data_IF_172077710246
#
_entry.id   IF_172077710246
#
_cell.length_a   1.000
_cell.length_b   1.000
_cell.length_c   1.000
_cell.angle_alpha   90.00
_cell.angle_beta   90.00
_cell.angle_gamma   90.00
#
_symmetry.space_group_name_H-M   'P 1'
#
loop_
_entity.id
_entity.type
_entity.pdbx_description
1 polymer ?
#
# COMPACT_ATOMS: atom_id res chain seq x y z
N UNK A 1 -4.06 -3.10 -5.19
CA UNK A 1 -2.41 -2.92 -4.92
C UNK A 1 -2.14 -4.18 -5.08
N UNK A 2 -1.77 -4.55 -6.73
CA UNK A 2 -1.57 -6.48 -7.19
C UNK A 2 -0.86 -7.31 -6.49
N UNK A 3 0.35 -6.74 -5.42
CA UNK A 3 1.15 -7.31 -4.68
C UNK A 3 0.27 -8.28 -3.30
N UNK A 4 -0.84 -7.05 -3.19
CA UNK A 4 -1.57 -7.26 -2.08
C UNK A 4 -2.86 -8.09 -2.28
N UNK A 5 -3.22 -7.94 -3.31
CA UNK A 5 -4.24 -8.70 -4.16
C UNK A 5 -3.61 -10.12 -4.24
N UNK A 6 -2.70 -10.34 -4.53
CA UNK A 6 -1.94 -11.87 -4.81
C UNK A 6 -1.81 -12.32 -3.78
N UNK A 7 -2.02 -12.12 -2.16
CA UNK A 7 -1.49 -12.31 -1.04
C UNK A 7 0.17 -12.38 -1.06
N UNK A 8 0.91 -11.86 -1.40
CA UNK A 8 2.22 -11.74 -1.45
C UNK A 8 2.61 -10.64 -0.81
N UNK A 9 2.72 -10.79 0.46
CA UNK A 9 3.25 -9.80 1.33
C UNK A 9 4.32 -9.67 1.50
N UNK A 10 5.67 -10.79 1.31
CA UNK A 10 6.95 -10.68 1.69
C UNK A 10 7.31 -9.43 0.41
N UNK A 11 6.49 -9.82 -0.82
CA UNK A 11 6.96 -9.14 -2.21
C UNK A 11 6.88 -7.70 -2.05
N UNK A 12 5.57 -7.36 -1.38
CA UNK A 12 5.29 -6.31 -1.13
C UNK A 12 6.43 -5.43 0.04
N UNK A 13 6.76 -6.63 0.83
CA UNK A 13 7.76 -5.56 2.13
C UNK A 13 9.12 -5.67 1.32
N UNK A 14 9.36 -6.23 0.11
CA UNK A 14 10.73 -6.14 -0.54
C UNK A 14 10.56 -4.67 -0.86
N UNK A 15 9.73 -4.86 -2.04
CA UNK A 15 9.33 -3.59 -2.52
C UNK A 15 9.48 -2.22 -1.71
N UNK A 16 8.69 -1.84 -0.61
CA UNK A 16 8.74 -1.11 0.26
C UNK A 16 9.89 -1.08 1.34
N UNK A 17 10.59 -1.93 1.64
CA UNK A 17 11.64 -1.59 2.56
C UNK A 17 12.86 -1.63 1.74
N UNK A 18 12.88 -2.93 0.90
CA UNK A 18 14.41 -3.18 0.44
C UNK A 18 14.52 -2.23 -0.70
N UNK A 19 13.84 -1.86 -1.78
CA UNK A 19 14.17 -1.11 -2.64
C UNK A 19 13.53 0.78 -2.42
N UNK A 20 13.07 0.31 -0.92
CA UNK A 20 12.87 2.07 -0.42
C UNK A 20 12.00 2.77 -0.94
N UNK A 21 11.31 2.13 -1.13
CA UNK A 21 9.88 2.86 -1.98
C UNK A 21 9.04 3.44 -1.03
N UNK A 22 8.80 2.89 0.09
CA UNK A 22 8.17 3.32 1.48
C UNK A 22 8.68 4.55 1.69
N UNK A 23 10.04 4.69 1.98
CA UNK A 23 10.57 6.08 2.45
C UNK A 23 10.30 7.18 1.59
N UNK A 24 9.45 7.19 0.52
CA UNK A 24 9.13 8.42 -0.36
C UNK A 24 7.58 8.72 0.00
N UNK A 25 7.47 10.09 0.50
CA UNK A 25 6.50 10.38 0.88
C UNK A 25 5.27 10.61 -0.04
N UNK A 26 5.85 10.59 -1.14
CA UNK A 26 4.93 10.75 -2.60
C UNK A 26 4.29 9.23 -2.85
N UNK A 27 5.06 8.08 -2.42
CA UNK A 27 4.13 6.84 -2.76
C UNK A 27 2.91 6.97 -1.48
N UNK A 28 3.41 7.55 -0.80
CA UNK A 28 1.94 7.66 0.75
C UNK A 28 0.91 8.38 0.58
N UNK A 29 1.47 9.88 -0.18
CA UNK A 29 0.47 10.88 -0.77
C UNK A 29 -0.79 10.02 -1.88
N UNK A 30 -0.03 9.74 -2.93
CA UNK A 30 -0.63 8.74 -4.08
C UNK A 30 -1.41 7.93 -3.62
N UNK A 31 -1.07 7.04 -2.60
CA UNK A 31 -1.92 5.86 -1.79
C UNK A 31 -3.00 6.39 -1.21
N UNK A 32 -2.52 7.39 -0.47
CA UNK A 32 -3.75 8.26 0.29
C UNK A 32 -4.63 8.80 -0.87
N UNK A 33 -4.26 9.15 -2.07
CA UNK A 33 -5.40 9.76 -2.64
C UNK A 33 -6.30 8.70 -3.52
N UNK A 34 -5.45 7.69 -3.86
CA UNK A 34 -6.55 6.74 -4.49
C UNK A 34 -7.10 5.99 -3.43
N UNK A 35 -7.05 5.51 -2.71
CA UNK A 35 -8.31 5.31 -1.02
C UNK A 35 -9.43 6.22 -1.05
N UNK A 36 -9.09 8.01 -1.13
CA UNK A 36 -10.27 8.57 -1.08
C UNK A 36 -11.05 8.35 -2.45
N UNK A 37 -10.27 8.42 -3.98
CA UNK A 37 -10.82 8.53 -4.92
C UNK A 37 -11.75 6.96 -5.10
N UNK A 38 -11.24 5.64 -4.66
CA UNK A 38 -12.35 4.65 -4.67
C UNK A 38 -13.09 4.56 -4.06
N UNK A 39 -14.49 4.24 -4.39
CA UNK A 39 -15.68 4.14 -4.01
C UNK A 39 -15.75 2.79 -2.83
N UNK A 40 -16.03 2.73 -1.40
CA UNK A 40 -16.64 1.90 -0.56
C UNK A 40 -16.87 0.30 -0.83
N UNK A 41 -16.58 -0.20 -0.54
CA UNK A 41 -16.94 -1.68 -0.98
C UNK A 41 -15.90 -2.04 -2.50
N UNK A 42 -15.31 -1.36 -2.83
CA UNK A 42 -14.33 -1.76 -3.95
C UNK A 42 -13.13 -2.92 -3.58
N UNK A 43 -12.76 -3.73 -3.94
CA UNK A 43 -11.41 -4.31 -3.87
C UNK A 43 -9.92 -3.79 -3.93
N UNK A 44 -10.03 -3.00 -4.90
CA UNK A 44 -9.34 -1.83 -5.04
C UNK A 44 -8.94 -0.81 -3.75
N UNK A 45 -10.14 -0.41 -3.31
CA UNK A 45 -9.90 0.41 -1.86
C UNK A 45 -9.65 -0.85 -0.93
N UNK A 46 -9.85 -1.63 -0.85
CA UNK A 46 -9.43 -2.43 0.51
C UNK A 46 -8.02 -3.03 0.19
N UNK A 47 -7.66 -2.81 -0.89
CA UNK A 47 -6.24 -3.42 -1.11
C UNK A 47 -5.26 -2.02 -0.58
N UNK A 48 -5.98 -0.70 -1.00
CA UNK A 48 -5.24 0.19 -1.20
C UNK A 48 -4.95 0.62 0.94
N UNK A 49 -6.11 0.70 1.19
CA UNK A 49 -6.37 0.37 2.62
C UNK A 49 -5.53 -0.50 3.17
N UNK A 50 -5.66 -1.65 2.91
CA UNK A 50 -4.32 -2.68 3.50
C UNK A 50 -2.82 -2.45 3.33
N UNK A 51 -2.32 -2.04 2.40
CA UNK A 51 -1.06 -0.94 1.94
C UNK A 51 -0.65 -0.10 3.08
N UNK A 52 -2.02 0.95 3.30
CA UNK A 52 -1.64 2.17 4.02
C UNK A 52 -1.65 1.25 5.53
N UNK A 53 -2.80 0.48 6.08
CA UNK A 53 -2.31 0.08 7.41
C UNK A 53 -1.07 -0.34 7.89
N UNK A 54 -0.46 -1.24 6.51
CA UNK A 54 0.62 -2.03 6.79
C UNK A 54 2.07 -1.03 6.50
N UNK A 55 1.60 0.42 6.66
CA UNK A 55 2.81 1.66 6.52
C UNK A 55 3.44 1.28 7.90
N UNK A 56 2.11 1.78 9.23
CA UNK A 56 2.42 1.63 10.38
C UNK A 56 3.21 0.57 10.99
N UNK A 57 3.52 -1.06 10.67
CA UNK A 57 3.74 -2.12 10.87
C UNK A 57 5.29 -1.80 9.98
N UNK A 58 5.64 -1.72 9.35
CA UNK A 58 6.88 -1.70 8.41
C UNK A 58 7.36 -0.54 9.48
N UNK A 59 7.77 0.63 9.83
CA UNK A 59 8.43 1.48 10.78
C UNK A 59 8.49 3.13 9.77
N UNK A 60 7.00 3.00 9.07
CA UNK A 60 7.47 4.37 8.28
C UNK A 60 6.20 5.39 8.63
#
# INVERSE_FOLDING_TARGET
>A
MVLFAAGRTQALKRFLVEEGVGRQATFWKLAQSLSALYPNGTEEKRWVDGVLAGKKGLGF
#
